data_IF_958104613718
#
_entry.id   IF_958104613718
#
_cell.length_a   1.000
_cell.length_b   1.000
_cell.length_c   1.000
_cell.angle_alpha   90.00
_cell.angle_beta   90.00
_cell.angle_gamma   90.00
#
_symmetry.space_group_name_H-M   'P 1'
#
loop_
_entity.id
_entity.type
_entity.pdbx_description
1 polymer ?
#
# COMPACT_ATOMS: atom_id res chain seq x y z
N UNK A 1 -16.99 -26.13 5.72
CA UNK A 1 -15.84 -25.99 6.02
C UNK A 1 -15.34 -25.56 4.40
N UNK A 2 -15.24 -24.52 4.21
CA UNK A 2 -14.82 -24.35 2.70
C UNK A 2 -13.15 -23.61 2.85
N UNK A 3 -11.99 -24.95 2.80
CA UNK A 3 -11.16 -24.29 2.88
C UNK A 3 -10.85 -24.00 1.33
N UNK A 4 -10.67 -22.47 1.25
CA UNK A 4 -10.08 -22.09 0.29
C UNK A 4 -8.68 -21.63 0.61
N UNK A 5 -7.51 -22.48 -0.09
CA UNK A 5 -6.34 -22.38 -0.23
C UNK A 5 -5.65 -21.58 -0.09
N UNK A 6 -4.84 -21.61 1.29
CA UNK A 6 -4.18 -19.91 1.48
C UNK A 6 -3.36 -19.31 0.20
N UNK A 7 -3.76 -18.99 -0.75
CA UNK A 7 -2.94 -18.73 -1.82
C UNK A 7 -1.71 -17.92 -1.72
N UNK A 8 -0.42 -17.82 -1.96
CA UNK A 8 0.48 -16.80 -1.10
C UNK A 8 -0.16 -15.46 -2.14
N UNK A 9 0.10 -14.67 -0.78
CA UNK A 9 -0.76 -13.20 -0.73
C UNK A 9 0.31 -12.01 -2.01
N UNK A 10 -0.65 -12.18 -2.91
CA UNK A 10 -0.29 -11.06 -3.98
C UNK A 10 0.68 -9.99 -3.35
N UNK A 11 1.60 -9.64 -3.72
CA UNK A 11 2.21 -8.21 -3.11
C UNK A 11 1.43 -7.03 -3.69
N UNK A 12 1.02 -6.19 -2.19
CA UNK A 12 0.33 -5.32 -2.50
C UNK A 12 1.06 -4.19 -3.79
N UNK A 13 0.56 -3.65 -4.45
CA UNK A 13 0.75 -2.72 -5.27
C UNK A 13 1.86 -1.74 -5.09
N UNK A 14 2.14 -1.43 -3.34
CA UNK A 14 3.10 -0.16 -2.77
C UNK A 14 2.76 1.38 -3.32
N UNK A 15 3.76 2.00 -3.42
CA UNK A 15 3.60 3.57 -3.91
C UNK A 15 2.54 3.69 -4.72
N UNK A 16 1.49 4.62 -4.92
CA UNK A 16 0.69 5.05 -6.19
C UNK A 16 1.37 6.17 -7.04
N UNK A 17 2.25 5.62 -7.98
CA UNK A 17 2.44 6.81 -8.76
C UNK A 17 1.44 7.78 -9.13
N UNK A 18 1.58 8.90 -8.87
CA UNK A 18 0.73 9.71 -9.28
C UNK A 18 -0.23 9.96 -11.13
N UNK A 19 -1.43 9.54 -11.25
CA UNK A 19 -1.47 9.47 -13.08
C UNK A 19 -2.06 10.41 -13.58
N UNK A 20 -1.55 10.70 -14.56
CA UNK A 20 -1.90 11.59 -15.56
C UNK A 20 -1.61 10.25 -17.04
N UNK A 21 -2.57 10.38 -17.94
CA UNK A 21 -2.96 9.37 -18.66
C UNK A 21 -2.13 9.09 -19.90
N UNK A 22 -2.10 7.77 -19.96
CA UNK A 22 -2.26 7.00 -21.16
C UNK A 22 -1.16 7.33 -22.17
N UNK A 23 -0.33 6.02 -22.17
CA UNK A 23 0.03 5.28 -23.55
C UNK A 23 1.55 4.28 -23.48
N UNK A 24 1.44 3.36 -24.20
CA UNK A 24 2.40 2.09 -24.36
C UNK A 24 3.49 2.04 -23.68
N UNK A 25 3.85 0.76 -23.33
CA UNK A 25 5.09 0.06 -22.81
C UNK A 25 6.09 0.33 -23.94
N UNK A 26 7.56 0.39 -23.34
CA UNK A 26 8.11 -0.90 -22.67
C UNK A 26 9.40 -0.37 -21.35
N UNK A 27 9.73 -1.65 -20.67
CA UNK A 27 10.14 -2.09 -19.40
C UNK A 27 11.63 -1.16 -19.73
N UNK A 28 11.77 -0.51 -18.58
CA UNK A 28 13.31 -0.04 -18.22
C UNK A 28 13.87 -0.55 -16.99
N UNK A 29 15.14 -0.83 -16.36
CA UNK A 29 15.78 -1.13 -15.27
C UNK A 29 15.09 0.06 -14.05
N UNK A 30 14.76 -0.81 -13.18
CA UNK A 30 14.32 -0.74 -11.92
C UNK A 30 15.54 0.43 -10.80
N UNK A 31 15.82 1.11 -11.85
CA UNK A 31 15.97 2.41 -10.56
C UNK A 31 15.04 2.58 -9.38
N UNK A 32 15.68 2.10 -8.40
CA UNK A 32 15.43 2.60 -7.21
C UNK A 32 14.68 4.15 -6.88
N UNK A 33 13.82 4.95 -7.73
CA UNK A 33 13.65 5.62 -7.58
C UNK A 33 13.01 6.39 -6.47
N UNK A 34 14.39 6.88 -5.54
CA UNK A 34 14.01 7.41 -4.00
C UNK A 34 12.46 7.32 -3.62
N UNK A 35 11.65 6.50 -2.81
CA UNK A 35 10.61 6.65 -2.47
C UNK A 35 10.37 8.06 -2.00
N UNK A 36 8.95 8.68 -2.53
CA UNK A 36 9.09 10.04 -2.03
C UNK A 36 8.66 10.05 -0.27
N UNK A 37 9.68 10.71 -0.07
CA UNK A 37 9.68 11.04 1.40
C UNK A 37 8.88 11.60 2.25
N UNK A 38 7.56 11.03 3.21
CA UNK A 38 6.71 11.67 3.94
C UNK A 38 7.39 13.29 4.56
N UNK A 39 6.51 14.08 3.93
CA UNK A 39 6.87 15.54 4.81
C UNK A 39 5.52 16.01 5.18
N UNK A 40 6.19 17.10 6.05
CA UNK A 40 5.15 17.67 6.68
C UNK A 40 4.48 19.38 6.00
N UNK A 41 3.12 19.26 5.75
CA UNK A 41 2.26 20.04 5.28
C UNK A 41 2.48 19.76 3.35
N UNK A 42 3.20 19.09 3.20
CA UNK A 42 3.01 17.97 1.93
C UNK A 42 2.03 16.99 1.68
N UNK A 43 1.20 16.72 0.86
CA UNK A 43 0.53 15.45 0.56
C UNK A 43 1.10 14.16 1.10
N UNK A 44 0.48 13.45 1.88
CA UNK A 44 0.44 12.03 1.99
C UNK A 44 1.15 11.35 0.80
N UNK A 45 2.14 9.90 0.92
CA UNK A 45 2.75 9.37 -0.51
C UNK A 45 1.58 8.71 -0.74
N UNK A 46 0.66 8.77 -1.68
CA UNK A 46 -0.13 7.36 -1.41
C UNK A 46 0.58 5.99 -1.72
N UNK A 47 -0.87 5.03 -1.13
CA UNK A 47 -0.05 3.42 -1.03
C UNK A 47 -0.95 2.52 -1.01
N UNK A 48 -0.74 1.53 -1.36
CA UNK A 48 -2.02 0.72 -1.95
C UNK A 48 -0.86 -0.78 -0.86
N UNK A 49 -1.83 -1.38 0.08
CA UNK A 49 -1.36 -2.52 1.20
C UNK A 49 -2.51 -3.56 1.63
N UNK A 50 -1.89 -4.90 1.29
CA UNK A 50 -2.62 -5.68 2.03
C UNK A 50 -2.81 -5.62 3.04
N UNK A 51 -4.41 -5.92 3.72
CA UNK A 51 -4.80 -5.94 5.20
C UNK A 51 -5.66 -6.84 5.38
N UNK A 52 -5.89 -6.99 6.69
CA UNK A 52 -7.09 -7.90 7.31
C UNK A 52 -8.16 -7.16 7.92
N UNK A 53 -8.97 -6.92 7.50
CA UNK A 53 -10.44 -6.12 8.20
C UNK A 53 -11.44 -7.30 8.80
N UNK A 54 -12.15 -7.38 9.56
CA UNK A 54 -13.68 -8.01 9.68
C UNK A 54 -13.61 -9.64 9.37
N UNK A 55 -11.97 -9.79 9.33
CA UNK A 55 -12.28 -11.52 9.46
C UNK A 55 -11.57 -11.75 7.59
N UNK A 56 -11.64 -11.02 6.95
CA UNK A 56 -11.26 -10.99 6.12
C UNK A 56 -9.73 -10.66 5.11
N UNK A 57 -9.23 -10.87 4.56
CA UNK A 57 -7.58 -10.76 3.55
C UNK A 57 -8.43 -9.74 2.19
N UNK A 58 -7.61 -8.28 2.15
CA UNK A 58 -8.18 -7.23 0.76
C UNK A 58 -7.03 -6.37 0.93
N UNK A 59 -7.45 -5.39 0.24
CA UNK A 59 -6.70 -4.64 -0.42
C UNK A 59 -7.11 -3.07 0.50
N UNK A 60 -6.34 -2.03 0.79
CA UNK A 60 -6.50 -1.01 1.36
C UNK A 60 -5.86 0.44 0.27
N UNK A 61 -6.10 1.19 -0.08
CA UNK A 61 -4.99 2.20 -0.42
C UNK A 61 -5.10 3.55 0.34
N UNK A 62 -4.47 4.14 0.70
CA UNK A 62 -4.33 5.82 1.33
C UNK A 62 -5.69 6.51 0.64
N UNK A 63 -5.96 6.63 -0.78
CA UNK A 63 -6.61 7.65 -1.09
C UNK A 63 -8.08 7.34 -0.96
N UNK A 64 -8.14 6.07 -0.50
CA UNK A 64 -9.70 6.12 -0.43
C UNK A 64 -10.25 6.62 1.09
N UNK A 65 -9.82 7.13 1.61
CA UNK A 65 -10.11 7.74 3.46
C UNK A 65 -9.94 9.51 2.82
N UNK A 66 -9.93 9.66 1.68
CA UNK A 66 -10.35 11.56 1.57
C UNK A 66 -10.97 11.82 2.29
N UNK A 67 -11.05 12.95 2.77
CA UNK A 67 -12.12 14.03 3.54
C UNK A 67 -12.25 12.71 4.97
N UNK A 68 -11.68 12.10 5.60
CA UNK A 68 -11.36 11.42 6.79
C UNK A 68 -10.02 11.93 7.39
N UNK A 69 -9.89 12.69 8.63
CA UNK A 69 -8.68 12.44 9.38
C UNK A 69 -8.06 11.10 9.11
N UNK A 70 -6.82 10.39 9.45
CA UNK A 70 -6.72 8.99 8.99
C UNK A 70 -4.94 9.41 9.55
N UNK A 71 -4.68 7.98 10.84
CA UNK A 71 -3.79 8.09 11.58
C UNK A 71 -3.06 6.61 10.57
N UNK A 72 -1.54 6.90 10.38
CA UNK A 72 -0.56 5.93 9.97
C UNK A 72 0.17 5.71 11.00
N UNK A 73 0.22 4.52 11.58
CA UNK A 73 1.36 3.90 12.55
C UNK A 73 2.26 2.59 11.84
N UNK A 74 3.58 2.93 11.60
CA UNK A 74 4.61 1.83 11.25
C UNK A 74 5.04 1.12 13.13
N UNK A 75 4.79 -0.23 13.48
CA UNK A 75 5.26 -0.98 14.18
C UNK A 75 6.18 -2.69 14.00
N UNK A 76 7.42 -2.57 14.54
CA UNK A 76 8.19 -3.37 14.47
C UNK A 76 8.18 -4.55 13.96
N UNK A 77 6.77 -5.27 14.24
CA UNK A 77 6.92 -6.53 14.11
C UNK A 77 6.03 -7.06 15.03
N UNK A 78 4.99 -8.33 14.45
CA UNK A 78 3.88 -9.04 15.53
C UNK A 78 4.41 -10.37 16.36
N UNK A 79 4.02 -10.26 17.54
CA UNK A 79 4.58 -11.41 18.35
C UNK A 79 5.65 -11.17 18.78
N UNK A 80 6.29 -9.75 18.74
CA UNK A 80 7.49 -9.12 19.56
C UNK A 80 7.05 -9.11 21.19
N UNK A 81 7.83 -8.67 22.38
CA UNK A 81 8.19 -8.58 23.64
C UNK A 81 7.86 -7.20 23.80
N UNK A 82 6.83 -6.94 24.85
CA UNK A 82 6.85 -5.58 25.41
C UNK A 82 7.32 -5.26 26.69
#
# INVERSE_FOLDING_TARGET
MSEQPVKCVQPAGGLVEKAAPAAAAPETKQEVKMAPLARVGKPAPDFVANCYKGGKFGKVKLSDFRGHWVMVCFYPGDFTFV
#
